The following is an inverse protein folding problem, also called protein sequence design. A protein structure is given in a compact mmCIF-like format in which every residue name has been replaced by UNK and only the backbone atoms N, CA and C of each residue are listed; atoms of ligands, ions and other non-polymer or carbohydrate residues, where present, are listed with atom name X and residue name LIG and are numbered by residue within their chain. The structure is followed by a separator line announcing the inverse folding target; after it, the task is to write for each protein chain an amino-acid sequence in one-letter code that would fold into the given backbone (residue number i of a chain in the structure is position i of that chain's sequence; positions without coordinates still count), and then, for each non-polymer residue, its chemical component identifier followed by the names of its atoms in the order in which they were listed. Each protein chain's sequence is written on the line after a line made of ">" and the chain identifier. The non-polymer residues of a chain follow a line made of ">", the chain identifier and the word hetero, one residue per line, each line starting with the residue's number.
data_IF_141505294982
#
_entry.id   IF_141505294982
#
_cell.length_a   1.000
_cell.length_b   1.000
_cell.length_c   1.000
_cell.angle_alpha   90.00
_cell.angle_beta   90.00
_cell.angle_gamma   90.00
#
_symmetry.space_group_name_H-M   'P 1'
#
loop_
_entity.id
_entity.type
_entity.pdbx_description
1 polymer ?
#
# COMPACT_ATOMS: atom_id res chain seq x y z
N UNK A 1 -2.69 12.34 -3.41
CA UNK A 1 -1.47 12.49 -5.12
C UNK A 1 -1.55 11.73 -5.89
N UNK A 2 -1.95 11.81 -7.18
CA UNK A 2 -1.95 11.07 -8.05
C UNK A 2 -0.42 11.17 -8.95
N UNK A 3 -0.06 9.70 -9.01
CA UNK A 3 0.95 9.56 -9.70
C UNK A 3 1.04 9.05 -10.79
N UNK A 4 1.81 9.04 -11.86
CA UNK A 4 1.61 9.24 -13.53
C UNK A 4 1.04 7.23 -12.98
N UNK A 5 0.80 6.82 -14.29
CA UNK A 5 0.89 5.45 -14.32
C UNK A 5 2.05 5.18 -14.63
N UNK A 6 3.02 5.39 -15.16
CA UNK A 6 4.46 4.74 -15.24
C UNK A 6 5.07 4.50 -14.00
N UNK A 7 5.10 5.49 -12.66
CA UNK A 7 5.91 6.19 -11.45
C UNK A 7 4.85 4.77 -10.44
N UNK A 8 3.53 4.86 -10.55
CA UNK A 8 2.44 4.01 -10.12
C UNK A 8 2.79 3.06 -9.71
N UNK A 9 3.16 2.09 -11.26
CA UNK A 9 3.65 0.48 -11.68
C UNK A 9 5.16 0.48 -11.15
N UNK A 10 6.13 1.40 -11.31
CA UNK A 10 7.59 1.37 -10.59
C UNK A 10 7.27 1.39 -9.02
N UNK A 11 6.81 1.91 -8.53
CA UNK A 11 6.73 1.97 -6.80
C UNK A 11 5.70 0.32 -6.63
N UNK A 12 4.85 0.02 -7.05
CA UNK A 12 4.43 -1.36 -7.02
C UNK A 12 4.99 -2.36 -7.08
N UNK A 13 5.99 -2.11 -8.44
CA UNK A 13 7.29 -3.27 -8.25
C UNK A 13 8.02 -3.25 -7.15
N UNK A 14 8.58 -1.95 -6.61
CA UNK A 14 9.38 -2.01 -5.53
C UNK A 14 8.96 -2.43 -4.40
N UNK A 15 7.50 -2.35 -3.93
CA UNK A 15 6.63 -3.13 -3.11
C UNK A 15 6.71 -4.29 -3.18
N UNK A 16 6.68 -5.09 -4.16
CA UNK A 16 6.86 -6.65 -4.38
C UNK A 16 8.14 -6.94 -4.46
N UNK A 17 8.82 -6.27 -4.87
CA UNK A 17 10.55 -6.83 -4.44
C UNK A 17 10.73 -6.86 -3.24
N UNK A 18 10.47 -5.19 -2.57
CA UNK A 18 11.25 -4.94 -0.93
C UNK A 18 10.50 -5.66 -0.09
N UNK A 19 8.98 -6.10 -0.32
CA UNK A 19 8.17 -6.56 0.89
C UNK A 19 7.19 -8.15 0.23
N UNK A 20 8.22 -9.33 0.23
CA UNK A 20 7.80 -10.33 -0.41
C UNK A 20 6.36 -10.74 0.28
N UNK A 21 6.72 -10.73 1.71
CA UNK A 21 5.41 -11.00 2.98
C UNK A 21 4.57 -10.02 2.95
N UNK A 22 3.92 -10.03 3.69
CA UNK A 22 2.67 -9.42 3.76
C UNK A 22 3.09 -8.40 5.20
N UNK A 23 3.12 -7.19 4.97
CA UNK A 23 3.59 -5.77 5.88
C UNK A 23 2.38 -5.85 7.31
N UNK A 24 1.30 -6.36 6.85
CA UNK A 24 0.46 -6.60 8.16
C UNK A 24 0.81 -7.53 8.91
N UNK A 25 0.11 -9.04 8.84
CA UNK A 25 0.50 -9.81 9.14
C UNK A 25 1.63 -10.68 9.21
N UNK A 26 2.91 -10.78 8.17
CA UNK A 26 3.92 -11.01 8.53
C UNK A 26 4.35 -12.74 8.40
N UNK A 27 3.05 -13.30 8.01
CA UNK A 27 3.01 -14.87 7.67
C UNK A 27 2.70 -15.37 6.16
N UNK A 28 1.72 -14.70 5.12
CA UNK A 28 1.79 -14.77 4.28
C UNK A 28 2.17 -14.20 3.20
N UNK A 29 2.92 -14.69 1.47
CA UNK A 29 2.95 -13.73 0.87
C UNK A 29 2.11 -12.50 0.72
N UNK A 30 2.97 -11.50 0.21
CA UNK A 30 2.19 -10.18 -0.28
C UNK A 30 1.60 -10.78 -1.94
N UNK A 31 0.71 -10.77 -2.14
CA UNK A 31 -0.36 -10.39 -3.01
C UNK A 31 -0.56 -9.35 -4.11
N UNK A 32 -0.33 -7.97 -3.37
CA UNK A 32 -0.76 -7.27 -4.02
C UNK A 32 -0.61 -5.76 -3.18
N UNK A 33 -0.78 -4.54 -3.56
CA UNK A 33 -0.22 -3.46 -3.24
C UNK A 33 -1.64 -2.72 -2.98
N UNK A 34 -1.72 -2.20 -1.72
CA UNK A 34 -3.29 -1.89 -0.96
C UNK A 34 -2.76 -0.24 -1.06
N UNK A 35 -3.68 0.22 -1.47
CA UNK A 35 -4.18 1.67 -1.11
C UNK A 35 -4.16 1.95 0.32
N UNK A 36 -3.96 2.16 1.27
CA UNK A 36 -4.32 2.70 2.58
C UNK A 36 -5.36 3.99 2.90
N UNK A 37 -5.00 4.82 2.33
CA UNK A 37 -6.26 6.27 1.78
C UNK A 37 -6.56 5.47 0.18
N UNK A 38 -7.93 5.27 0.38
CA UNK A 38 -8.88 5.04 -1.06
C UNK A 38 -10.31 5.72 -0.45
N UNK A 39 -11.23 6.20 -1.31
CA UNK A 39 -12.71 7.11 -1.33
C UNK A 39 -13.39 6.13 -1.97
N UNK A 40 -14.96 6.41 -1.95
CA UNK A 40 -15.55 5.87 -2.63
C UNK A 40 -15.44 6.19 -4.06
N UNK A 41 -15.17 4.77 -4.88
CA UNK A 41 -14.97 4.62 -6.26
C UNK A 41 -13.15 5.30 -6.68
N UNK A 42 -12.65 5.78 -5.62
CA UNK A 42 -11.09 5.92 -5.40
C UNK A 42 -11.28 7.27 -5.40
N UNK A 43 -12.13 8.44 -4.79
CA UNK A 43 -12.19 9.62 -4.76
C UNK A 43 -11.22 9.73 -3.63
N UNK A 44 -10.24 10.91 -3.21
CA UNK A 44 -9.07 10.86 -2.06
C UNK A 44 -7.81 9.76 -2.26
N UNK A 45 -8.04 9.10 -3.39
CA UNK A 45 -6.74 8.00 -3.60
C UNK A 45 -5.35 9.03 -3.74
N UNK A 46 -4.76 8.65 -2.72
CA UNK A 46 -3.25 8.67 -2.13
C UNK A 46 -2.55 7.72 -3.13
N UNK A 47 -2.08 7.49 -4.27
CA UNK A 47 -1.38 6.74 -4.34
C UNK A 47 0.02 6.48 -4.53
N UNK A 48 0.97 7.12 -3.04
CA UNK A 48 1.90 6.70 -2.47
C UNK A 48 1.45 6.47 -1.26
N UNK A 49 0.18 6.13 -0.74
CA UNK A 49 0.08 5.55 0.31
C UNK A 49 -0.18 4.34 0.14
N UNK A 50 0.82 3.32 0.01
CA UNK A 50 0.27 1.86 -1.12
C UNK A 50 1.18 1.31 0.06
N UNK A 51 0.76 -0.24 0.61
CA UNK A 51 1.53 -1.00 1.91
C UNK A 51 1.09 -2.57 0.61
N UNK A 52 2.02 -3.43 0.86
CA UNK A 52 2.61 -4.76 0.53
C UNK A 52 1.62 -5.82 1.27
N UNK A 53 0.48 -6.26 0.72
CA UNK A 53 -0.40 -7.26 1.56
C UNK A 53 -0.98 -8.23 1.37
N UNK A 54 -1.05 -9.61 1.71
CA UNK A 54 -1.69 -10.72 1.71
C UNK A 54 -3.47 -10.51 1.34
N UNK A 55 -3.85 -10.67 0.52
CA UNK A 55 -5.25 -11.15 0.37
C UNK A 55 -6.28 -11.19 1.44
N UNK A 56 -5.68 -11.83 2.55
CA UNK A 56 -7.08 -11.45 3.81
C UNK A 56 -6.85 -10.60 4.67
N UNK A 57 -5.25 -9.70 4.54
CA UNK A 57 -5.26 -8.58 5.18
C UNK A 57 -5.60 -7.48 4.34
N UNK A 58 -5.80 -7.44 2.69
CA UNK A 58 -6.25 -7.01 2.04
C UNK A 58 -7.62 -6.44 1.98
N UNK A 59 -8.49 -7.37 2.14
CA UNK A 59 -9.78 -7.54 2.52
C UNK A 59 -10.44 -6.49 3.64
N UNK A 60 -9.54 -6.98 4.72
CA UNK A 60 -9.64 -6.31 5.87
C UNK A 60 -9.93 -4.84 6.00
N UNK A 61 -8.82 -4.76 5.46
CA UNK A 61 -8.74 -3.13 5.65
C UNK A 61 -9.99 -2.19 4.79
N UNK A 62 -10.13 -3.45 3.96
CA UNK A 62 -11.66 -2.60 2.95
C UNK A 62 -12.72 -3.03 3.44
N UNK A 63 -12.94 -3.44 4.58
CA UNK A 63 -14.24 -3.76 6.02
C UNK A 63 -13.96 -2.94 7.03
N UNK A 64 -12.62 -2.57 6.91
CA UNK A 64 -12.21 -1.78 8.26
C UNK A 64 -11.44 -0.68 7.93
N UNK A 65 -11.99 0.16 6.71
CA UNK A 65 -10.96 1.38 6.29
C UNK A 65 -10.41 2.62 7.51
N UNK A 66 -11.41 2.49 8.16
CA UNK A 66 -10.90 4.41 9.39
C UNK A 66 -10.07 3.28 10.27
N UNK A 67 -10.18 2.09 10.73
CA UNK A 67 -9.08 1.71 11.66
C UNK A 67 -7.71 0.72 10.51
N UNK A 68 -7.87 0.39 9.48
CA UNK A 68 -6.66 0.10 8.44
C UNK A 68 -5.50 1.73 8.14
N UNK A 69 -6.60 2.52 7.97
CA UNK A 69 -6.46 4.14 7.76
C UNK A 69 -4.85 4.36 9.20
N UNK A 70 -6.03 4.59 10.39
CA UNK A 70 -5.38 4.78 11.73
C UNK A 70 -3.44 3.99 11.95
N UNK A 71 -4.12 2.81 11.37
CA UNK A 71 -3.05 1.42 11.90
C UNK A 71 -1.99 1.79 10.63
N UNK A 72 -1.99 2.03 9.52
CA UNK A 72 -1.29 1.60 8.80
C UNK A 72 -0.67 3.03 7.76
N UNK A 73 -1.05 4.20 7.68
CA UNK A 73 -1.12 4.91 6.93
C UNK A 73 0.96 5.70 6.83
N UNK A 74 1.31 5.64 8.48
CA UNK A 74 2.68 5.63 9.00
C UNK A 74 3.24 4.76 7.47
N UNK A 75 3.09 3.54 7.94
CA UNK A 75 3.79 2.44 7.03
C UNK A 75 3.73 2.73 5.63
N UNK A 76 2.78 2.77 5.15
CA UNK A 76 2.61 3.41 3.52
C UNK A 76 3.64 4.68 3.42
N UNK A 77 3.84 5.60 4.94
CA UNK A 77 4.64 7.25 4.21
C UNK A 77 5.91 6.34 3.77
N UNK A 78 5.97 5.40 5.23
CA UNK A 78 7.78 4.82 5.12
C UNK A 78 8.21 4.04 3.72
N UNK A 79 7.03 3.58 3.13
CA UNK A 79 7.58 2.42 2.02
C UNK A 79 7.73 3.84 0.82
N UNK A 80 6.84 4.62 1.26
CA UNK A 80 7.18 5.92 -0.24
C UNK A 80 8.56 6.42 0.21
N UNK A 81 8.69 6.85 1.10
CA UNK A 81 10.08 7.02 1.37
C UNK A 81 11.23 6.44 1.66
N UNK A 82 11.13 5.19 1.34
CA UNK A 82 12.06 3.78 1.33
C UNK A 82 12.16 3.84 -0.73
N UNK A 83 11.24 4.22 -1.09
CA UNK A 83 10.96 4.59 -2.57
C UNK A 83 11.61 5.60 -3.55
N UNK A 84 11.43 6.18 -3.18
CA UNK A 84 12.40 7.90 -3.09
C UNK A 84 13.26 7.77 -3.17
N UNK A 85 14.15 7.12 -1.89
CA UNK A 85 15.75 6.97 -1.54
C UNK A 85 16.24 6.00 -2.57
N UNK A 86 15.42 4.93 -3.55
CA UNK A 86 16.36 3.87 -3.99
C UNK A 86 15.80 4.72 -5.27
N UNK A 87 15.43 5.76 -5.91
CA UNK A 87 15.39 6.44 -7.14
C UNK A 87 16.85 7.15 -7.71
#
# INVERSE_FOLDING_TARGET
>A
MKLSKTENLKFRQFLAYEYPVCQICGKAPSDDAHHVRYGCYGADKDDRKQIAVCRACHDWCHDHKHESIEKYEELADENWAEYEASL
#
